data_IF_054358228001
#
_entry.id   IF_054358228001
#
_cell.length_a   1.000
_cell.length_b   1.000
_cell.length_c   1.000
_cell.angle_alpha   90.00
_cell.angle_beta   90.00
_cell.angle_gamma   90.00
#
_symmetry.space_group_name_H-M   'P 1'
#
loop_
_entity.id
_entity.type
_entity.pdbx_description
1 polymer ?
#
# COMPACT_ATOMS: atom_id res chain seq x y z
N UNK A 1 -15.82 -18.09 14.84
CA UNK A 1 -14.25 -18.04 15.37
C UNK A 1 -12.92 -18.07 14.04
N UNK A 2 -12.15 -18.16 14.36
CA UNK A 2 -11.10 -17.45 13.40
C UNK A 2 -10.49 -19.00 13.10
N UNK A 3 -10.99 -18.70 11.53
CA UNK A 3 -10.02 -20.36 10.36
C UNK A 3 -9.31 -20.11 9.97
N UNK A 4 -8.28 -20.94 9.53
CA UNK A 4 -7.26 -20.80 8.25
C UNK A 4 -8.31 -21.41 7.12
N UNK A 5 -8.37 -20.57 6.50
CA UNK A 5 -9.11 -20.65 5.17
C UNK A 5 -8.22 -21.25 3.51
N UNK A 6 -7.39 -21.35 3.78
CA UNK A 6 -5.73 -21.41 2.79
C UNK A 6 -4.66 -21.81 3.95
N UNK A 7 -3.67 -22.37 3.65
CA UNK A 7 -2.47 -22.66 4.52
C UNK A 7 -1.24 -23.27 3.15
N UNK A 8 -0.03 -22.76 3.00
CA UNK A 8 0.45 -23.13 1.82
C UNK A 8 2.22 -22.73 2.37
N UNK A 9 3.14 -23.19 1.51
CA UNK A 9 4.43 -23.22 1.90
C UNK A 9 4.74 -21.73 2.18
N UNK A 10 4.08 -20.59 1.36
CA UNK A 10 4.80 -19.28 1.69
C UNK A 10 4.16 -18.19 2.89
N UNK A 11 2.71 -18.85 2.77
CA UNK A 11 1.27 -18.54 3.55
C UNK A 11 0.21 -18.54 3.91
N UNK A 12 -0.35 -18.12 4.73
CA UNK A 12 -1.85 -18.30 4.95
C UNK A 12 -2.68 -17.20 5.29
N UNK A 13 -4.22 -18.02 4.67
CA UNK A 13 -5.13 -17.03 4.71
C UNK A 13 -6.26 -17.19 5.38
N UNK A 14 -6.69 -15.92 6.35
CA UNK A 14 -7.43 -16.39 7.41
C UNK A 14 -8.88 -16.20 7.32
N UNK A 15 -10.07 -16.53 7.70
CA UNK A 15 -11.89 -15.58 8.02
C UNK A 15 -11.50 -14.89 9.26
N UNK A 16 -10.99 -13.86 9.52
CA UNK A 16 -10.96 -13.25 10.67
C UNK A 16 -11.07 -12.16 11.30
N UNK A 17 -10.98 -11.53 11.81
CA UNK A 17 -10.99 -9.44 12.13
C UNK A 17 -9.50 -9.32 12.16
N UNK A 18 -9.55 -8.06 11.86
CA UNK A 18 -8.13 -7.56 11.30
C UNK A 18 -7.19 -7.21 12.81
N UNK A 19 -7.73 -7.24 13.88
CA UNK A 19 -7.05 -7.55 15.28
C UNK A 19 -6.83 -8.54 15.72
N UNK A 20 -7.49 -9.71 15.58
CA UNK A 20 -7.32 -11.08 15.63
C UNK A 20 -6.34 -11.75 14.36
N UNK A 21 -6.06 -11.07 13.59
CA UNK A 21 -4.92 -11.35 12.66
C UNK A 21 -3.49 -10.87 13.02
N UNK A 22 -3.66 -9.50 12.96
CA UNK A 22 -2.41 -9.07 13.57
C UNK A 22 -1.69 -9.92 14.89
N UNK A 23 -2.76 -10.32 15.96
CA UNK A 23 -2.37 -11.03 17.15
C UNK A 23 -1.54 -11.98 16.70
N UNK A 24 -1.69 -13.14 15.33
CA UNK A 24 -0.86 -14.04 15.53
C UNK A 24 0.69 -13.62 14.79
N UNK A 25 0.69 -12.06 14.96
CA UNK A 25 2.13 -11.78 13.67
C UNK A 25 2.84 -11.84 14.86
N UNK A 26 4.37 -12.63 15.16
CA UNK A 26 5.04 -12.34 16.32
C UNK A 26 5.74 -10.57 15.96
N UNK A 27 5.73 -10.15 17.40
CA UNK A 27 6.34 -8.59 18.00
C UNK A 27 7.69 -8.55 16.28
N UNK A 28 8.01 -7.57 15.63
CA UNK A 28 8.91 -7.04 14.71
C UNK A 28 9.11 -8.40 13.47
N UNK A 29 7.90 -9.05 13.30
CA UNK A 29 8.01 -10.11 12.43
C UNK A 29 7.99 -9.25 10.81
N UNK A 30 6.73 -8.84 10.92
CA UNK A 30 6.19 -8.15 9.42
C UNK A 30 7.17 -7.51 8.73
N UNK A 31 8.21 -7.36 7.78
CA UNK A 31 8.74 -6.45 6.62
C UNK A 31 7.70 -5.53 6.26
N UNK A 32 6.42 -5.69 5.77
CA UNK A 32 5.70 -4.47 5.34
C UNK A 32 4.27 -5.44 5.71
N UNK A 33 3.50 -4.37 5.60
CA UNK A 33 1.88 -4.47 5.83
C UNK A 33 0.88 -3.32 5.11
N UNK A 34 0.33 -4.11 4.02
CA UNK A 34 -0.33 -3.22 3.09
C UNK A 34 -1.86 -3.33 3.52
N UNK A 35 -2.83 -2.11 4.20
CA UNK A 35 -3.90 -1.86 4.47
C UNK A 35 -4.55 -1.21 3.64
N UNK A 36 -5.77 -1.96 3.15
CA UNK A 36 -6.77 -0.75 2.53
C UNK A 36 -8.31 -1.19 2.88
N UNK A 37 -8.09 -1.04 4.50
CA UNK A 37 -9.64 -1.11 5.55
C UNK A 37 -10.45 -0.33 4.74
N UNK A 38 -11.95 -0.44 5.21
CA UNK A 38 -13.43 0.35 5.16
C UNK A 38 -13.28 2.30 5.12
N UNK A 39 -13.55 2.81 4.25
CA UNK A 39 -12.83 4.15 4.40
C UNK A 39 -13.76 5.08 5.24
N UNK A 40 -15.23 4.53 5.85
CA UNK A 40 -16.38 5.32 6.47
C UNK A 40 -17.12 5.93 6.10
N UNK A 41 -17.29 5.68 4.52
CA UNK A 41 -18.01 6.18 3.64
C UNK A 41 -19.46 5.47 3.51
N UNK A 42 -19.89 4.47 4.07
CA UNK A 42 -21.03 4.28 4.17
C UNK A 42 -21.70 3.13 2.70
N UNK A 43 -20.16 2.83 1.92
CA UNK A 43 -20.23 1.92 0.58
C UNK A 43 -21.00 0.48 0.98
N UNK A 44 -21.00 -0.07 1.78
CA UNK A 44 -21.37 -1.13 2.32
C UNK A 44 -21.36 -1.29 4.13
N UNK A 45 -22.37 -2.05 4.62
CA UNK A 45 -22.36 -2.42 5.73
C UNK A 45 -20.90 -2.79 6.67
N UNK A 46 -19.99 -2.98 6.20
CA UNK A 46 -18.68 -2.77 6.91
C UNK A 46 -18.16 -2.11 6.74
N UNK A 47 -18.63 -0.98 5.98
CA UNK A 47 -17.89 0.92 5.87
C UNK A 47 -18.83 1.50 6.14
N UNK A 48 -19.57 1.09 7.69
CA UNK A 48 -20.69 1.82 8.44
C UNK A 48 -19.87 2.18 9.68
N UNK A 49 -19.47 3.51 10.39
CA UNK A 49 -19.05 3.96 11.39
C UNK A 49 -20.06 4.61 12.30
N UNK A 50 -20.02 5.26 13.52
CA UNK A 50 -21.04 6.22 14.31
C UNK A 50 -20.72 7.35 14.21
N UNK A 51 -19.54 7.97 14.16
CA UNK A 51 -18.24 8.80 13.68
C UNK A 51 -17.31 8.74 12.84
N UNK A 52 -16.78 9.94 12.76
CA UNK A 52 -15.34 9.51 12.38
C UNK A 52 -14.03 9.49 13.60
N UNK A 53 -14.52 9.97 14.32
CA UNK A 53 -13.87 9.62 15.78
C UNK A 53 -13.74 8.18 16.33
N UNK A 54 -14.82 7.68 16.04
CA UNK A 54 -14.79 6.46 16.06
C UNK A 54 -13.87 5.41 15.02
N UNK A 55 -14.40 6.02 13.64
CA UNK A 55 -13.45 5.35 13.19
C UNK A 55 -12.04 5.76 12.97
N UNK A 56 -11.15 6.39 13.36
CA UNK A 56 -10.16 6.82 13.74
C UNK A 56 -9.27 6.04 15.28
N UNK A 57 -10.38 6.16 16.16
CA UNK A 57 -9.98 5.11 17.49
C UNK A 57 -9.78 3.57 17.03
N UNK A 58 -10.68 3.27 15.76
CA UNK A 58 -10.58 1.52 15.69
C UNK A 58 -9.63 1.64 14.58
N UNK A 59 -8.70 2.80 13.89
CA UNK A 59 -8.24 3.14 13.13
C UNK A 59 -6.69 2.74 13.86
N UNK A 60 -6.51 3.76 15.06
CA UNK A 60 -5.45 3.95 15.91
C UNK A 60 -5.21 2.55 16.67
N UNK A 61 -6.59 1.60 17.31
CA UNK A 61 -5.97 0.13 17.61
C UNK A 61 -5.48 -0.62 17.07
N UNK A 62 -5.41 -0.97 15.64
CA UNK A 62 -5.16 -2.11 15.08
C UNK A 62 -3.76 -1.04 14.00
N UNK A 63 -3.33 0.27 14.13
CA UNK A 63 -2.06 0.70 13.54
C UNK A 63 -1.23 0.15 14.78
N UNK A 64 -1.99 0.64 15.97
CA UNK A 64 -0.22 0.04 17.29
C UNK A 64 -0.37 -1.29 17.01
N UNK A 65 -1.81 -2.37 16.74
CA UNK A 65 -0.47 -3.63 15.89
C UNK A 65 -0.07 -3.89 15.05
N UNK A 66 -0.30 -3.17 13.89
CA UNK A 66 1.23 -3.33 12.93
C UNK A 66 2.27 -2.43 13.41
N UNK A 67 1.98 -1.81 14.00
CA UNK A 67 3.66 -0.98 14.71
C UNK A 67 4.12 -2.14 15.23
N UNK A 68 3.59 -2.67 15.87
CA UNK A 68 3.82 -3.61 16.70
C UNK A 68 4.82 -5.02 16.31
N UNK A 69 3.41 -5.61 15.17
CA UNK A 69 4.32 -6.64 14.32
C UNK A 69 5.48 -6.19 13.22
N UNK A 70 5.61 -4.90 13.12
CA UNK A 70 6.77 -4.46 11.84
C UNK A 70 8.17 -4.61 12.51
N UNK A 71 8.59 -5.10 11.79
CA UNK A 71 10.56 -5.30 11.82
C UNK A 71 10.74 -3.98 12.18
N UNK A 72 12.45 -3.81 12.85
CA UNK A 72 13.00 -2.43 12.69
C UNK A 72 12.89 -1.58 11.58
N UNK A 73 12.84 -2.20 10.83
CA UNK A 73 13.04 -1.22 9.43
C UNK A 73 11.94 -1.36 8.59
N UNK A 74 10.84 -1.74 9.17
CA UNK A 74 9.46 -2.64 8.11
C UNK A 74 8.53 -1.37 8.23
N UNK A 75 8.08 -1.21 7.13
CA UNK A 75 7.04 -0.01 6.76
C UNK A 75 5.58 -0.84 6.64
N UNK A 76 4.12 0.47 6.51
CA UNK A 76 3.25 -0.01 6.39
C UNK A 76 2.71 1.05 5.29
N UNK A 77 2.02 0.68 4.40
CA UNK A 77 0.83 1.32 3.62
C UNK A 77 -0.54 1.37 4.10
N UNK A 78 -1.25 2.61 3.83
CA UNK A 78 -2.40 2.69 4.40
C UNK A 78 -3.38 3.60 3.39
N UNK A 79 -3.99 2.46 2.81
CA UNK A 79 -4.70 3.33 1.93
C UNK A 79 -6.41 4.02 1.83
N UNK A 80 -6.62 4.67 1.49
CA UNK A 80 -7.66 6.03 1.59
C UNK A 80 -8.26 7.32 1.53
N UNK A 81 -9.29 7.71 1.29
CA UNK A 81 -9.60 9.51 0.92
C UNK A 81 -8.79 10.25 1.95
N UNK A 82 -8.35 11.17 1.27
CA UNK A 82 -7.76 12.36 1.84
C UNK A 82 -7.72 12.48 3.03
N UNK A 83 -9.18 13.47 3.12
CA UNK A 83 -9.93 13.85 4.45
C UNK A 83 -9.54 12.74 5.36
N UNK A 84 -9.90 11.86 5.48
CA UNK A 84 -9.95 10.60 6.55
C UNK A 84 -8.75 9.92 6.79
N UNK A 85 -7.73 9.94 6.09
CA UNK A 85 -6.29 9.78 6.50
C UNK A 85 -5.73 10.63 7.05
N UNK A 86 -6.31 12.24 6.96
CA UNK A 86 -5.41 13.12 7.45
C UNK A 86 -5.70 13.11 8.75
N UNK A 87 -6.96 12.81 9.18
CA UNK A 87 -7.24 12.44 11.16
C UNK A 87 -6.77 11.27 11.45
N UNK A 88 -6.84 10.10 10.58
CA UNK A 88 -5.96 8.72 11.31
C UNK A 88 -4.17 9.59 11.67
N UNK A 89 -3.66 9.82 10.30
CA UNK A 89 -2.14 10.47 10.36
C UNK A 89 -1.98 11.72 11.64
N UNK A 90 -3.28 12.10 11.66
CA UNK A 90 -3.05 13.19 13.19
C UNK A 90 -2.96 12.34 14.34
N UNK A 91 -3.75 11.11 14.44
CA UNK A 91 -3.97 10.48 15.66
C UNK A 91 -2.56 9.52 15.92
N UNK A 92 -2.61 8.58 14.56
CA UNK A 92 -1.55 7.54 15.07
C UNK A 92 -0.46 7.68 14.26
N UNK A 93 0.18 8.70 13.51
CA UNK A 93 1.50 8.77 12.92
C UNK A 93 2.51 9.26 13.75
N UNK A 94 2.29 9.92 14.69
CA UNK A 94 3.26 9.87 15.68
C UNK A 94 3.87 8.29 16.21
N UNK A 95 3.55 7.42 16.41
CA UNK A 95 4.04 6.33 16.33
C UNK A 95 4.81 5.89 15.58
N UNK A 96 5.00 6.26 14.24
CA UNK A 96 6.10 5.94 13.71
C UNK A 96 7.06 6.66 13.71
N UNK A 97 8.23 6.40 14.10
CA UNK A 97 9.31 7.17 14.18
C UNK A 97 10.27 7.80 13.02
N UNK A 98 10.12 6.63 12.03
CA UNK A 98 10.22 7.18 10.90
C UNK A 98 9.68 8.08 10.22
N UNK A 99 8.61 8.98 10.53
CA UNK A 99 8.07 9.74 9.81
C UNK A 99 6.81 9.10 9.05
N UNK A 100 6.01 9.52 8.17
CA UNK A 100 5.01 9.43 7.58
C UNK A 100 4.79 10.51 6.12
N UNK A 101 5.15 9.31 5.20
CA UNK A 101 5.00 9.89 3.71
C UNK A 101 3.80 9.97 3.18
N UNK A 102 3.11 10.97 2.72
CA UNK A 102 1.80 10.82 2.03
C UNK A 102 2.39 10.92 0.56
N UNK A 103 1.38 9.14 -0.21
CA UNK A 103 1.50 9.04 -1.41
C UNK A 103 0.13 9.39 -2.26
N UNK A 104 0.31 10.21 -3.64
CA UNK A 104 -1.10 10.14 -4.35
C UNK A 104 -0.96 8.71 -4.95
N UNK A 105 -1.97 7.99 -4.76
CA UNK A 105 -2.49 7.21 -5.93
C UNK A 105 -3.18 7.97 -7.35
N UNK A 106 -3.04 8.38 -8.49
CA UNK A 106 -3.46 9.09 -9.21
C UNK A 106 -4.26 8.05 -10.25
N UNK A 107 -5.90 8.16 -11.06
CA UNK A 107 -6.50 7.26 -11.81
C UNK A 107 -6.90 8.69 -13.17
N UNK A 108 -6.73 8.03 -14.42
CA UNK A 108 -7.07 9.16 -15.32
C UNK A 108 -8.34 8.30 -16.10
N UNK A 109 -8.49 6.93 -15.88
CA UNK A 109 -9.80 6.51 -16.45
C UNK A 109 -11.20 6.46 -15.54
N UNK A 110 -10.98 7.18 -14.54
CA UNK A 110 -12.54 7.10 -13.83
C UNK A 110 -12.29 8.11 -13.06
N UNK A 111 -13.40 8.82 -12.77
CA UNK A 111 -13.40 10.18 -11.91
C UNK A 111 -15.23 10.39 -11.40
N UNK A 112 -15.53 10.42 -10.38
CA UNK A 112 -16.30 10.75 -9.81
C UNK A 112 -17.09 12.02 -10.15
N UNK A 113 -18.23 12.03 -11.03
CA UNK A 113 -18.36 13.34 -11.75
C UNK A 113 -19.63 13.57 -10.66
N UNK A 114 -19.54 14.11 -9.57
CA UNK A 114 -20.55 14.73 -8.98
C UNK A 114 -20.44 16.16 -9.09
N UNK A 115 -21.68 17.53 -8.20
CA UNK A 115 -21.35 18.66 -8.72
C UNK A 115 -20.56 19.61 -8.53
N UNK A 116 -19.00 19.24 -7.57
CA UNK A 116 -17.84 19.72 -7.27
C UNK A 116 -17.08 18.70 -8.44
N UNK A 117 -15.62 19.28 -8.23
CA UNK A 117 -14.52 18.31 -8.50
C UNK A 117 -14.42 16.68 -8.56
N UNK A 118 -14.39 16.08 -9.75
CA UNK A 118 -14.45 14.90 -9.87
C UNK A 118 -12.79 14.16 -9.08
N UNK A 119 -13.70 13.43 -8.48
CA UNK A 119 -12.13 12.34 -7.39
C UNK A 119 -11.45 11.59 -8.14
N UNK A 120 -10.62 12.27 -8.40
CA UNK A 120 -9.45 10.96 -9.89
C UNK A 120 -8.15 10.41 -8.93
N UNK A 121 -8.20 10.52 -7.54
CA UNK A 121 -7.08 9.86 -6.98
C UNK A 121 -7.33 9.49 -5.49
N UNK A 122 -6.66 8.38 -4.76
CA UNK A 122 -6.71 8.20 -3.76
C UNK A 122 -5.57 8.62 -3.02
N UNK A 123 -5.72 8.59 -1.96
CA UNK A 123 -4.25 8.51 -0.69
C UNK A 123 -4.09 6.91 -0.50
N UNK A 124 -2.37 7.17 0.14
CA UNK A 124 -1.69 5.87 1.03
C UNK A 124 -1.09 6.70 2.04
N UNK A 125 -0.86 6.34 2.90
CA UNK A 125 0.00 6.90 3.97
C UNK A 125 0.84 5.90 3.91
N UNK A 126 2.24 5.90 3.93
CA UNK A 126 3.40 5.29 4.32
C UNK A 126 3.80 5.34 5.20
N UNK A 127 3.87 4.57 6.48
CA UNK A 127 3.87 4.84 7.96
C UNK A 127 5.56 3.92 8.13
N UNK A 128 6.44 4.60 8.44
CA UNK A 128 8.12 3.98 8.72
C UNK A 128 7.98 3.75 10.02
N UNK A 129 8.18 2.73 10.69
CA UNK A 129 8.41 1.99 12.06
C UNK A 129 10.06 3.31 12.40
N UNK A 130 10.76 3.23 11.58
CA UNK A 130 12.19 3.90 12.09
C UNK A 130 12.75 4.57 10.87
N UNK A 131 13.90 5.60 11.52
CA UNK A 131 14.20 6.20 10.52
C UNK A 131 14.98 5.62 9.46
N UNK A 132 15.68 4.65 9.83
CA UNK A 132 16.38 3.42 8.54
C UNK A 132 15.62 2.59 8.23
N UNK A 133 14.66 2.39 7.13
CA UNK A 133 13.90 1.36 6.63
C UNK A 133 14.41 0.87 5.29
N UNK A 134 13.18 -0.29 4.88
CA UNK A 134 13.79 -0.90 3.05
C UNK A 134 13.19 0.22 2.34
N UNK A 135 13.95 0.26 1.42
CA UNK A 135 13.09 1.28 0.36
C UNK A 135 14.24 1.19 -0.83
N UNK A 136 13.89 0.00 -1.93
CA UNK A 136 14.21 -0.66 -3.10
C UNK A 136 14.02 0.52 -3.99
N UNK A 137 14.64 1.33 -4.20
CA UNK A 137 14.49 2.46 -5.13
C UNK A 137 14.62 1.79 -6.74
N UNK A 138 15.46 0.94 -6.76
CA UNK A 138 15.93 0.31 -8.27
C UNK A 138 14.90 -0.51 -8.65
N UNK A 139 14.19 -1.10 -8.03
CA UNK A 139 13.10 -2.29 -8.07
C UNK A 139 11.79 -1.37 -8.16
N UNK A 140 11.86 0.23 -8.51
CA UNK A 140 10.50 0.80 -8.68
C UNK A 140 10.77 1.69 -9.58
N UNK A 141 12.00 2.12 -10.33
CA UNK A 141 12.81 3.41 -10.96
C UNK A 141 11.30 3.28 -12.04
N UNK A 142 11.31 4.45 -12.46
CA UNK A 142 10.41 5.15 -13.47
C UNK A 142 11.41 5.28 -14.84
N UNK A 143 10.34 4.88 -16.08
CA UNK A 143 11.07 5.67 -17.45
C UNK A 143 11.03 7.32 -17.26
N UNK A 144 12.73 7.77 -17.84
CA UNK A 144 12.45 9.29 -18.35
C UNK A 144 11.48 9.80 -18.97
N UNK A 145 11.25 10.73 -18.65
CA UNK A 145 10.29 11.83 -19.88
C UNK A 145 11.38 12.11 -20.86
N UNK A 146 10.43 12.69 -21.72
CA UNK A 146 11.27 12.65 -23.65
C UNK A 146 12.24 13.72 -23.80
N UNK A 147 12.26 14.77 -22.31
CA UNK A 147 12.96 16.03 -22.47
C UNK A 147 14.48 15.07 -21.77
N UNK A 148 14.62 14.55 -20.87
CA UNK A 148 15.31 13.65 -20.06
C UNK A 148 16.27 13.22 -21.29
N UNK A 149 15.68 12.02 -21.81
CA UNK A 149 16.14 11.15 -22.94
C UNK A 149 16.56 12.53 -23.90
N UNK A 150 16.35 13.03 -24.44
CA UNK A 150 16.86 14.11 -25.68
C UNK A 150 18.27 14.18 -25.21
N UNK A 151 17.91 14.95 -23.63
CA UNK A 151 18.91 15.68 -23.20
C UNK A 151 19.46 15.66 -21.53
N UNK A 152 20.93 14.19 -21.99
CA UNK A 152 20.99 13.34 -20.51
C UNK A 152 21.47 13.94 -20.08
N UNK A 153 22.54 15.36 -20.42
CA UNK A 153 23.67 15.45 -20.05
C UNK A 153 22.93 17.23 -19.48
N UNK A 154 23.12 17.31 -18.19
CA UNK A 154 23.28 18.85 -17.87
C UNK A 154 24.16 19.43 -16.73
N UNK A 155 24.52 20.39 -16.37
CA UNK A 155 24.59 21.12 -15.67
C UNK A 155 23.23 21.24 -14.52
N UNK A 156 23.62 21.31 -13.42
CA UNK A 156 22.75 21.36 -12.69
C UNK A 156 22.73 23.47 -11.32
N UNK A 157 21.52 23.50 -12.81
CA UNK A 157 21.35 25.08 -11.61
C UNK A 157 21.63 24.88 -10.20
N UNK A 158 21.84 26.14 -9.81
CA UNK A 158 22.36 26.79 -9.00
C UNK A 158 20.66 27.06 -7.58
N UNK A 159 20.16 27.58 -8.43
CA UNK A 159 18.51 27.34 -7.89
C UNK A 159 17.30 26.30 -7.27
N UNK A 160 18.13 25.20 -7.35
CA UNK A 160 17.50 23.35 -7.22
C UNK A 160 17.02 23.92 -5.64
N UNK A 161 15.57 24.31 -5.14
CA UNK A 161 15.10 24.57 -4.05
C UNK A 161 14.89 23.06 -3.09
N UNK A 162 15.17 21.96 -3.64
CA UNK A 162 15.17 20.51 -3.39
C UNK A 162 16.67 20.01 -3.19
N UNK A 163 17.79 20.54 -3.79
CA UNK A 163 19.09 19.94 -3.77
C UNK A 163 19.75 19.79 -2.44
N UNK A 164 19.00 20.73 -1.40
CA UNK A 164 20.45 20.42 0.13
C UNK A 164 21.29 21.11 -0.31
N UNK A 165 21.72 21.76 -0.83
CA UNK A 165 22.88 22.32 -1.08
C UNK A 165 24.20 22.23 -1.76
N UNK A 166 23.75 20.73 -2.15
CA UNK A 166 25.12 20.10 -2.85
C UNK A 166 24.65 20.63 -3.98
N UNK A 167 25.67 21.03 -5.00
CA UNK A 167 25.53 21.54 -6.51
C UNK A 167 26.39 19.91 -7.24
N UNK A 168 25.85 19.69 -7.81
CA UNK A 168 26.70 18.47 -9.04
C UNK A 168 26.77 19.35 -10.46
N UNK A 169 27.90 19.34 -10.55
CA UNK A 169 28.54 20.50 -11.91
C UNK A 169 28.07 19.47 -13.09
N UNK A 170 27.74 18.28 -12.91
CA UNK A 170 27.54 17.32 -14.07
C UNK A 170 26.28 16.34 -13.56
N UNK A 171 25.35 16.48 -14.38
CA UNK A 171 23.88 14.98 -13.57
C UNK A 171 24.18 14.57 -15.35
N UNK A 172 24.14 13.07 -14.73
CA UNK A 172 23.76 11.80 -15.73
C UNK A 172 22.37 10.99 -15.15
N UNK A 173 21.83 10.86 -16.02
CA UNK A 173 20.48 10.05 -15.95
C UNK A 173 20.79 8.71 -15.48
N UNK A 174 20.32 8.13 -14.57
CA UNK A 174 20.36 6.80 -13.72
C UNK A 174 20.54 5.47 -14.87
N UNK A 175 20.82 4.85 -15.08
CA UNK A 175 20.65 3.56 -16.24
C UNK A 175 19.30 3.21 -16.20
N UNK A 176 18.67 2.49 -14.71
CA UNK A 176 17.95 2.23 -14.16
C UNK A 176 16.77 2.54 -14.42
N UNK A 177 16.53 4.10 -14.87
CA UNK A 177 15.50 5.19 -14.94
C UNK A 177 15.33 6.22 -13.69
N UNK A 178 14.41 7.04 -13.89
CA UNK A 178 14.09 8.30 -12.66
C UNK A 178 13.44 7.65 -11.10
N UNK A 179 14.37 8.20 -10.65
CA UNK A 179 13.24 8.18 -8.60
C UNK A 179 12.14 7.88 -8.83
N UNK A 180 11.40 6.65 -8.49
CA UNK A 180 10.13 6.95 -7.88
C UNK A 180 9.52 7.97 -7.61
N UNK A 181 8.19 8.66 -8.07
CA UNK A 181 7.71 9.95 -7.67
C UNK A 181 6.86 9.00 -6.42
N UNK A 182 6.13 10.44 -5.37
CA UNK A 182 5.05 9.97 -4.33
C UNK A 182 3.21 10.20 -5.05
N UNK A 183 3.39 10.26 -6.55
CA UNK A 183 2.06 10.56 -7.05
C UNK A 183 2.36 9.26 -8.24
N UNK A 184 1.52 8.08 -7.64
CA UNK A 184 1.57 6.88 -8.62
C UNK A 184 0.80 6.99 -9.36
N UNK A 185 0.90 7.34 -11.13
CA UNK A 185 -0.15 6.73 -11.92
C UNK A 185 -0.52 5.73 -12.75
N UNK A 186 -1.27 5.07 -11.96
CA UNK A 186 -2.09 3.75 -12.44
C UNK A 186 -3.51 3.80 -12.52
N UNK A 187 -3.92 3.27 -13.71
CA UNK A 187 -5.20 2.89 -13.98
C UNK A 187 -6.32 1.87 -12.89
N UNK A 188 -7.45 2.83 -12.56
CA UNK A 188 -8.36 1.82 -11.62
C UNK A 188 -8.48 0.70 -12.27
N UNK A 189 -9.21 -0.34 -11.36
CA UNK A 189 -10.01 -1.48 -12.43
C UNK A 189 -11.12 -1.45 -13.15
N UNK A 190 -11.03 -1.40 -14.35
CA UNK A 190 -12.30 -1.43 -15.46
C UNK A 190 -12.76 -3.05 -15.51
N UNK A 191 -14.34 -2.88 -16.01
CA UNK A 191 -14.92 -4.39 -16.58
C UNK A 191 -14.09 -4.67 -17.70
N UNK A 192 -13.85 -6.33 -18.14
CA UNK A 192 -13.28 -6.48 -18.89
C UNK A 192 -11.55 -7.23 -18.90
N UNK A 193 -10.83 -6.15 -17.73
CA UNK A 193 -9.72 -6.75 -16.92
C UNK A 193 -9.42 -7.85 -16.85
N UNK A 194 -8.14 -8.45 -17.21
CA UNK A 194 -8.10 -10.20 -16.76
C UNK A 194 -8.11 -10.16 -15.29
N UNK A 195 -7.85 -9.21 -14.49
CA UNK A 195 -7.15 -9.45 -12.79
C UNK A 195 -8.34 -8.70 -12.00
N UNK A 196 -9.60 -8.40 -12.45
CA UNK A 196 -10.70 -7.49 -12.36
C UNK A 196 -11.60 -8.91 -11.49
N UNK A 197 -12.27 -8.87 -10.59
CA UNK A 197 -12.97 -10.01 -9.71
C UNK A 197 -14.21 -8.62 -9.31
N UNK A 198 -15.35 -9.60 -8.65
CA UNK A 198 -16.82 -8.87 -8.52
C UNK A 198 -16.35 -8.17 -6.70
N UNK A 199 -15.21 -8.11 -6.19
CA UNK A 199 -15.16 -6.98 -5.26
C UNK A 199 -15.14 -5.67 -5.85
N UNK A 200 -15.89 -4.64 -4.95
CA UNK A 200 -16.61 -3.29 -5.88
C UNK A 200 -14.87 -2.78 -5.38
N UNK A 201 -14.39 -2.67 -4.71
CA UNK A 201 -13.02 -1.69 -4.52
C UNK A 201 -11.68 -2.23 -4.49
N UNK A 202 -11.38 -3.50 -5.28
CA UNK A 202 -10.27 -4.29 -5.66
C UNK A 202 -9.12 -2.96 -6.39
N UNK A 203 -7.97 -2.98 -5.62
CA UNK A 203 -6.66 -2.49 -5.72
C UNK A 203 -6.28 -3.03 -6.58
N UNK A 204 -5.58 -2.53 -8.04
CA UNK A 204 -4.89 -3.05 -9.21
C UNK A 204 -3.65 -3.47 -8.56
N UNK A 205 -3.14 -4.83 -9.42
CA UNK A 205 -2.14 -5.70 -9.04
C UNK A 205 -0.80 -4.70 -9.50
N UNK A 206 -0.92 -3.81 -10.13
CA UNK A 206 0.69 -2.97 -10.58
C UNK A 206 0.59 -2.14 -9.29
N UNK A 207 -0.51 -1.89 -9.07
CA UNK A 207 -0.35 -0.74 -7.33
C UNK A 207 0.63 -1.18 -6.47
N UNK A 208 -0.03 -2.51 -5.84
CA UNK A 208 0.47 -3.46 -4.54
C UNK A 208 1.76 -3.89 -5.36
N UNK A 209 2.14 -4.73 -6.46
CA UNK A 209 3.64 -4.47 -7.28
C UNK A 209 4.36 -3.44 -6.51
N UNK A 210 4.26 -2.33 -7.00
CA UNK A 210 5.18 -1.55 -6.50
C UNK A 210 5.21 -1.20 -5.25
N UNK A 211 4.31 -1.41 -3.83
CA UNK A 211 4.74 -1.31 -2.83
C UNK A 211 5.02 -2.69 -2.00
N UNK A 212 5.21 -3.51 -2.47
CA UNK A 212 5.80 -4.16 -2.45
C UNK A 212 7.39 -4.90 -2.67
N UNK A 213 7.25 -4.24 -4.18
CA UNK A 213 8.88 -4.05 -4.03
C UNK A 213 9.84 -3.24 -3.85
N UNK A 214 9.29 -2.00 -3.60
CA UNK A 214 9.61 -0.70 -2.93
C UNK A 214 10.16 -1.20 -1.33
N UNK A 215 9.32 -2.26 -0.50
CA UNK A 215 9.86 -2.13 0.56
C UNK A 215 9.91 -3.19 1.81
N UNK A 216 10.23 -4.44 0.79
CA UNK A 216 10.48 -5.51 0.77
C UNK A 216 11.22 -6.79 -0.09
N UNK A 217 11.93 -7.48 0.18
CA UNK A 217 12.54 -8.60 -0.18
C UNK A 217 12.38 -10.31 -0.42
N UNK A 218 12.63 -10.77 -1.03
CA UNK A 218 12.52 -11.90 -1.02
C UNK A 218 12.36 -12.80 0.09
N UNK A 219 11.40 -13.61 0.16
CA UNK A 219 11.18 -14.27 2.11
C UNK A 219 10.76 -13.42 2.95
N UNK A 220 10.61 -11.89 2.84
CA UNK A 220 10.16 -11.16 3.63
C UNK A 220 8.57 -11.43 4.02
N UNK A 221 8.20 -10.87 5.40
CA UNK A 221 6.95 -11.55 5.39
C UNK A 221 6.10 -10.10 5.30
N UNK A 222 4.55 -10.19 4.46
CA UNK A 222 3.80 -8.94 3.94
C UNK A 222 2.68 -9.81 4.66
N UNK A 223 2.16 -8.51 5.30
CA UNK A 223 0.99 -9.11 5.72
C UNK A 223 -0.12 -8.01 5.43
N UNK A 224 -1.83 -8.37 5.16
CA UNK A 224 -2.86 -7.80 4.76
C UNK A 224 -3.67 -8.00 5.29
N UNK A 225 -3.80 -7.04 6.65
CA UNK A 225 -5.43 -7.45 7.68
C UNK A 225 -6.81 -7.01 7.02
N UNK A 226 -7.09 -6.76 5.91
CA UNK A 226 -7.97 -6.44 4.92
C UNK A 226 -7.84 -6.98 3.57
N UNK A 227 -7.82 -7.94 3.23
CA UNK A 227 -7.24 -8.49 2.38
C UNK A 227 -8.21 -8.36 0.75
N UNK A 228 -9.50 -8.54 1.63
CA UNK A 228 -10.79 -8.46 0.15
C UNK A 228 -10.50 -9.28 -1.20
N UNK A 229 -10.47 -8.86 -2.17
CA UNK A 229 -10.03 -10.19 -3.51
C UNK A 229 -8.63 -10.45 -3.08
N UNK A 230 -7.71 -10.23 -2.38
CA UNK A 230 -6.91 -10.91 -1.89
C UNK A 230 -5.51 -10.64 -3.04
N UNK A 231 -5.58 -9.22 -3.33
CA UNK A 231 -4.61 -8.30 -4.42
C UNK A 231 -3.46 -8.49 -3.51
N UNK A 232 -3.24 -8.55 -2.35
CA UNK A 232 -1.35 -8.27 -2.03
C UNK A 232 -1.14 -9.71 -1.59
N UNK A 233 -2.01 -10.33 -1.43
CA UNK A 233 -1.28 -11.89 -0.94
C UNK A 233 -0.88 -12.65 -2.31
N UNK A 234 -1.59 -12.48 -3.81
CA UNK A 234 -0.99 -12.46 -4.45
C UNK A 234 0.00 -12.15 -5.11
N UNK A 235 -0.48 -11.01 -5.49
CA UNK A 235 1.09 -9.97 -5.50
C UNK A 235 2.41 -10.44 -4.76
N UNK A 236 2.12 -10.75 -3.48
CA UNK A 236 3.42 -11.08 -2.55
C UNK A 236 3.95 -12.93 -3.17
N UNK A 237 3.10 -13.34 -3.20
CA UNK A 237 3.19 -14.73 -3.64
C UNK A 237 4.00 -14.78 -4.76
N UNK A 238 3.27 -14.09 -5.92
CA UNK A 238 4.49 -14.17 -7.11
C UNK A 238 5.83 -13.58 -7.29
N UNK A 239 5.81 -12.47 -6.04
CA UNK A 239 7.36 -11.56 -6.12
C UNK A 239 8.10 -12.72 -4.81
N UNK A 240 7.86 -14.29 -4.35
CA UNK A 240 8.45 -14.82 -3.66
C UNK A 240 8.36 -14.48 -2.30
N UNK A 241 7.57 -13.84 -2.06
CA UNK A 241 7.37 -13.13 -0.23
C UNK A 241 6.64 -14.20 0.54
N UNK A 242 7.05 -14.00 1.30
CA UNK A 242 5.87 -14.75 2.48
C UNK A 242 4.74 -13.66 2.95
N UNK A 243 3.83 -14.58 3.25
CA UNK A 243 2.43 -13.38 3.50
C UNK A 243 1.10 -14.13 4.24
N UNK A 244 0.80 -13.12 5.02
CA UNK A 244 -0.27 -13.47 6.21
C UNK A 244 -1.68 -12.51 6.05
N UNK A 245 -2.96 -12.90 5.13
CA UNK A 245 -3.95 -11.92 4.84
C UNK A 245 -5.16 -12.62 5.56
N UNK A 246 -5.88 -12.06 5.86
CA UNK A 246 -7.12 -11.90 6.52
C UNK A 246 -8.45 -11.15 6.02
N UNK A 247 -9.69 -11.46 6.22
CA UNK A 247 -10.52 -10.85 5.71
C UNK A 247 -11.90 -10.81 6.84
N UNK A 248 -12.62 -10.12 7.27
CA UNK A 248 -13.91 -10.07 8.06
C UNK A 248 -15.42 -10.93 7.23
N UNK A 249 -15.12 -10.56 6.22
CA UNK A 249 -15.77 -10.95 5.39
C UNK A 249 -15.51 -12.44 4.55
N UNK A 250 -16.16 -13.50 4.61
CA UNK A 250 -15.97 -14.94 4.58
C UNK A 250 -15.90 -15.15 2.63
N UNK A 251 -16.78 -14.41 2.12
CA UNK A 251 -17.20 -14.35 0.55
C UNK A 251 -15.85 -13.83 0.18
N UNK A 252 -15.39 -12.35 0.65
CA UNK A 252 -13.81 -12.23 0.43
C UNK A 252 -13.00 -13.03 0.56
N UNK A 253 -12.87 -13.66 2.01
CA UNK A 253 -11.77 -14.62 1.85
C UNK A 253 -12.06 -15.60 1.11
N UNK A 254 -13.28 -16.06 0.61
CA UNK A 254 -13.21 -17.02 -0.69
C UNK A 254 -13.13 -16.88 -2.70
N UNK A 255 -13.02 -15.87 -2.42
CA UNK A 255 -12.60 -14.98 -3.35
C UNK A 255 -10.77 -14.87 -3.73
N UNK A 256 -10.09 -14.25 -2.53
CA UNK A 256 -8.73 -14.68 -2.49
C UNK A 256 -8.06 -15.81 -2.52
N UNK A 257 -8.76 -16.40 -1.86
CA UNK A 257 -8.60 -18.45 -1.50
C UNK A 257 -8.71 -18.61 -3.18
N UNK A 258 -9.78 -18.59 -3.63
CA UNK A 258 -9.19 -19.04 -5.48
C UNK A 258 -8.26 -18.25 -6.18
N UNK A 259 -8.48 -16.91 -6.10
CA UNK A 259 -7.38 -16.29 -6.70
C UNK A 259 -6.11 -17.09 -6.43
N UNK A 260 -5.76 -17.26 -5.30
CA UNK A 260 -4.14 -17.65 -4.73
C UNK A 260 -4.14 -19.00 -5.32
N UNK A 261 -4.99 -19.90 -5.17
CA UNK A 261 -5.01 -21.41 -5.68
C UNK A 261 -4.87 -21.34 -7.23
N UNK A 262 -5.03 -20.32 -7.91
CA UNK A 262 -4.98 -19.80 -9.58
C UNK A 262 -3.36 -19.31 -9.72
N UNK A 263 -3.00 -18.89 -8.46
CA UNK A 263 -1.44 -18.62 -8.89
C UNK A 263 0.03 -19.82 -8.56
N UNK A 264 -0.66 -20.46 -7.87
CA UNK A 264 0.30 -21.95 -7.31
C UNK A 264 -0.06 -22.77 -8.15
#
# INVERSE_FOLDING_TARGET
MPHAALAGARGSLWWTDCLDLLARVPDGAARLVVADPPYAVAKAEWDEFDSLDAYVDWCDRWLAEVHRALAPDGTAYVCGFSEILAEVKARSGRRFAGGVRWLVWSYRNKANLGGDWGRSHESILHLRKARRFVMNVDAVRIPYNDHTRRYPERVQAVSSQYGGGVRRDRWEPHPLGAKPRDVLDIPTLCNGMTEKTDHPTQKPEELVRRLVLASSDADDLVVDPFCGSGTTLVVADRLGRRWLGGDADPAYVGMARRRLLATM
#
